data_IF_939429300678
#
_entry.id   IF_939429300678
#
_cell.length_a   1.000
_cell.length_b   1.000
_cell.length_c   1.000
_cell.angle_alpha   90.00
_cell.angle_beta   90.00
_cell.angle_gamma   90.00
#
_symmetry.space_group_name_H-M   'P 1'
#
loop_
_entity.id
_entity.type
_entity.pdbx_description
1 polymer ?
#
# COMPACT_ATOMS: atom_id res chain seq x y z
N UNK A 1 14.35 -4.93 0.19
CA UNK A 1 14.55 -4.64 -0.90
C UNK A 1 14.74 -2.86 -1.03
N UNK A 2 15.73 -2.85 -1.41
CA UNK A 2 16.43 -1.41 -1.60
C UNK A 2 15.21 -0.14 -2.96
N UNK A 3 14.76 0.94 -2.24
CA UNK A 3 13.53 1.19 -2.93
C UNK A 3 14.58 2.87 -3.64
N UNK A 4 14.89 3.02 -4.91
CA UNK A 4 15.98 3.95 -5.51
C UNK A 4 14.73 5.02 -5.85
N UNK A 5 14.39 6.22 -5.72
CA UNK A 5 14.01 7.50 -7.05
C UNK A 5 15.08 8.33 -7.67
N UNK A 6 14.84 8.17 -8.91
CA UNK A 6 15.80 8.69 -9.94
C UNK A 6 15.34 10.15 -10.86
N UNK A 7 15.55 11.17 -10.15
CA UNK A 7 14.62 12.65 -10.56
C UNK A 7 13.41 12.87 -10.50
N UNK A 8 12.53 12.21 -9.70
CA UNK A 8 11.45 11.57 -9.79
C UNK A 8 10.42 13.14 -9.47
N UNK A 9 9.55 13.91 -10.96
CA UNK A 9 8.73 14.37 -10.76
C UNK A 9 7.48 14.50 -11.10
N UNK A 10 6.42 14.67 -10.40
CA UNK A 10 5.49 14.57 -10.65
C UNK A 10 4.19 15.92 -10.79
N UNK A 11 3.98 16.61 -12.28
CA UNK A 11 3.50 17.62 -12.65
C UNK A 11 1.84 17.83 -12.88
N UNK A 12 0.87 18.41 -11.81
CA UNK A 12 -0.35 18.56 -12.51
C UNK A 12 -0.83 19.71 -13.38
N UNK A 13 -0.78 19.41 -14.52
CA UNK A 13 -1.24 21.20 -15.07
C UNK A 13 -0.67 22.06 -14.71
N UNK A 14 0.98 22.16 -14.29
CA UNK A 14 1.63 23.39 -13.89
C UNK A 14 2.52 23.24 -12.90
N UNK A 15 1.29 22.56 -11.77
CA UNK A 15 1.36 22.62 -10.57
C UNK A 15 3.15 21.46 -10.33
N UNK A 16 3.98 21.73 -9.75
CA UNK A 16 4.88 20.28 -9.41
C UNK A 16 4.22 20.17 -8.23
N UNK A 17 3.66 18.54 -7.96
CA UNK A 17 3.18 18.25 -6.49
C UNK A 17 4.55 17.58 -5.49
N UNK A 18 5.36 16.88 -6.67
CA UNK A 18 6.16 15.95 -6.62
C UNK A 18 8.06 16.67 -7.56
N UNK A 19 8.70 16.96 -6.50
CA UNK A 19 9.63 17.41 -7.60
C UNK A 19 10.79 16.79 -6.54
N UNK A 20 11.62 15.89 -6.64
CA UNK A 20 12.53 15.12 -5.42
C UNK A 20 13.72 15.04 -5.40
N UNK A 21 14.49 15.52 -6.82
CA UNK A 21 15.73 14.81 -7.23
C UNK A 21 16.19 13.44 -7.42
N UNK A 22 17.51 12.35 -6.72
CA UNK A 22 17.87 11.47 -6.82
C UNK A 22 17.71 11.20 -5.15
N UNK A 23 17.02 10.33 -4.42
CA UNK A 23 17.42 9.57 -3.57
C UNK A 23 17.03 8.08 -3.40
N UNK A 24 17.73 7.25 -2.44
CA UNK A 24 17.30 5.77 -1.71
C UNK A 24 16.87 5.54 -0.26
N UNK A 25 16.29 4.74 -0.30
CA UNK A 25 15.88 4.11 1.04
C UNK A 25 15.99 3.07 1.31
N UNK A 26 16.74 2.77 2.12
CA UNK A 26 17.73 1.54 2.13
C UNK A 26 17.16 0.42 2.87
N UNK A 27 17.07 -1.13 2.00
CA UNK A 27 15.96 -2.34 2.66
C UNK A 27 15.95 -2.51 4.10
N UNK A 28 15.06 -3.33 4.45
CA UNK A 28 14.91 -3.65 6.23
C UNK A 28 14.41 -2.24 6.85
N UNK A 29 14.70 -0.97 6.47
CA UNK A 29 14.76 0.62 7.51
C UNK A 29 13.19 0.91 7.28
N UNK A 30 12.21 1.47 8.72
CA UNK A 30 11.65 2.25 8.84
C UNK A 30 11.54 3.52 8.47
N UNK A 31 10.80 4.01 7.27
CA UNK A 31 11.41 5.40 6.77
C UNK A 31 10.44 6.68 7.22
N UNK A 32 10.33 7.33 8.02
CA UNK A 32 9.21 8.94 7.61
C UNK A 32 9.37 9.66 6.61
N UNK A 33 8.11 9.56 6.28
CA UNK A 33 8.01 10.93 5.61
C UNK A 33 7.55 12.10 5.93
N UNK A 34 8.18 13.27 6.59
CA UNK A 34 7.96 14.20 6.76
C UNK A 34 7.78 15.17 6.19
N UNK A 35 6.93 16.23 6.57
CA UNK A 35 6.47 17.54 5.75
C UNK A 35 4.70 17.83 6.51
N UNK A 36 4.20 19.48 6.13
CA UNK A 36 2.84 19.99 6.20
C UNK A 36 2.00 19.59 4.84
N UNK A 37 0.95 19.72 5.22
CA UNK A 37 -0.25 19.02 4.66
C UNK A 37 0.16 19.50 3.40
N UNK A 38 -0.36 18.76 2.41
CA UNK A 38 -0.14 19.13 0.80
C UNK A 38 1.51 19.33 0.03
N UNK A 39 1.86 18.98 0.38
CA UNK A 39 3.66 19.19 0.20
C UNK A 39 3.67 17.41 -0.29
N UNK A 40 3.16 17.17 -1.09
CA UNK A 40 2.95 16.06 -2.16
C UNK A 40 3.40 14.62 -1.64
N UNK A 41 3.09 14.39 -0.09
CA UNK A 41 3.51 12.98 0.45
C UNK A 41 2.94 11.77 0.03
N UNK A 42 1.29 12.05 0.00
CA UNK A 42 0.25 11.21 -0.60
C UNK A 42 0.85 10.78 -2.47
N UNK A 43 1.16 11.75 -3.25
CA UNK A 43 1.40 12.00 -4.13
C UNK A 43 2.41 10.85 -4.88
N UNK A 44 3.43 11.42 -3.85
CA UNK A 44 5.04 9.89 -3.91
C UNK A 44 4.44 9.21 -3.64
N UNK A 45 3.49 8.31 -2.57
CA UNK A 45 3.43 6.67 -2.16
C UNK A 45 2.52 6.55 -3.26
N UNK A 46 2.10 7.41 -4.28
CA UNK A 46 1.57 6.65 -4.73
C UNK A 46 1.90 6.34 -6.37
N UNK A 47 3.07 7.71 -6.73
CA UNK A 47 3.70 7.42 -7.28
C UNK A 47 4.51 5.78 -6.94
N UNK A 48 5.18 5.49 -5.92
CA UNK A 48 6.08 4.59 -5.79
C UNK A 48 5.03 3.15 -5.45
N UNK A 49 3.84 3.61 -5.63
CA UNK A 49 2.76 2.20 -6.05
C UNK A 49 2.78 2.11 -7.05
N UNK A 50 2.68 2.97 -7.89
CA UNK A 50 1.90 3.49 -9.42
C UNK A 50 0.44 2.89 -9.65
N UNK A 51 0.31 3.89 -8.15
CA UNK A 51 -1.63 4.52 -8.76
C UNK A 51 -1.45 5.69 -9.73
N UNK A 52 0.09 6.28 -9.44
CA UNK A 52 0.42 7.29 -10.36
C UNK A 52 1.48 7.06 -11.21
N UNK A 53 1.14 7.58 -12.46
CA UNK A 53 2.63 7.53 -13.48
C UNK A 53 3.31 9.11 -13.18
N UNK A 54 4.89 9.32 -12.95
CA UNK A 54 5.72 10.18 -13.00
C UNK A 54 5.44 10.93 -14.15
N UNK A 55 5.63 12.29 -14.06
CA UNK A 55 6.07 13.05 -15.55
C UNK A 55 7.45 12.97 -15.77
N UNK A 56 8.26 12.94 -15.08
CA UNK A 56 9.68 12.16 -15.66
C UNK A 56 10.37 11.61 -14.18
N UNK A 57 11.41 10.94 -14.51
CA UNK A 57 12.36 10.28 -13.58
C UNK A 57 12.09 8.65 -13.56
N UNK A 58 12.34 8.03 -12.36
CA UNK A 58 11.85 6.61 -12.65
C UNK A 58 12.34 6.13 -11.21
N UNK A 59 11.91 5.14 -10.84
CA UNK A 59 11.82 4.35 -9.61
C UNK A 59 12.08 2.82 -9.63
N UNK A 60 13.38 2.83 -8.77
CA UNK A 60 13.77 1.20 -8.92
C UNK A 60 13.31 0.30 -7.47
N UNK A 61 12.92 -0.76 -7.76
CA UNK A 61 13.31 -1.76 -6.35
C UNK A 61 14.29 -2.62 -6.57
N UNK A 62 15.19 -2.20 -6.06
CA UNK A 62 16.53 -2.93 -5.96
C UNK A 62 17.09 -2.80 -7.50
N UNK A 63 17.67 -3.53 -8.32
CA UNK A 63 17.63 -3.19 -9.84
C UNK A 63 16.61 -3.16 -10.94
N UNK A 64 15.45 -3.36 -10.16
CA UNK A 64 14.50 -3.85 -10.82
C UNK A 64 13.70 -2.18 -11.08
N UNK A 65 13.46 -1.92 -12.63
CA UNK A 65 12.91 -0.25 -12.86
C UNK A 65 11.54 -0.78 -12.87
N UNK A 66 10.57 0.07 -11.89
CA UNK A 66 9.35 -0.22 -11.96
C UNK A 66 8.63 0.87 -12.41
N UNK A 67 8.89 1.95 -12.75
CA UNK A 67 8.73 3.04 -12.96
C UNK A 67 7.11 3.09 -14.33
N UNK A 68 6.86 1.85 -14.92
CA UNK A 68 5.76 2.08 -15.96
C UNK A 68 5.27 0.86 -15.61
N UNK A 69 6.01 -0.23 -14.31
CA UNK A 69 4.69 -1.31 -13.93
C UNK A 69 3.86 -0.59 -12.92
N UNK A 70 2.23 -1.59 -13.24
CA UNK A 70 0.88 -1.02 -12.55
C UNK A 70 1.16 -1.89 -11.53
N UNK A 71 0.20 -1.65 -10.49
CA UNK A 71 0.70 -1.44 -8.68
C UNK A 71 0.60 -3.20 -8.70
N UNK A 72 -0.26 -3.93 -9.05
CA UNK A 72 -0.26 -5.05 -9.22
C UNK A 72 1.19 -5.95 -9.39
N UNK A 73 2.19 -5.73 -10.43
CA UNK A 73 3.10 -6.14 -10.68
C UNK A 73 4.34 -5.82 -10.29
N UNK A 74 4.25 -4.53 -8.92
CA UNK A 74 5.30 -4.01 -8.08
C UNK A 74 5.54 -4.77 -6.95
N UNK A 75 4.47 -5.98 -6.36
CA UNK A 75 4.67 -6.62 -5.31
C UNK A 75 4.79 -6.31 -3.75
N UNK A 76 4.34 -4.54 -3.87
CA UNK A 76 4.23 -3.95 -2.68
C UNK A 76 2.95 -3.70 -2.25
N UNK A 77 2.27 -3.43 -0.80
CA UNK A 77 1.37 -3.46 -0.33
C UNK A 77 1.06 -1.77 0.28
N UNK A 78 0.02 -0.93 0.13
CA UNK A 78 -0.10 0.15 0.10
C UNK A 78 -1.62 0.28 0.91
N UNK A 79 -1.19 1.09 2.29
CA UNK A 79 -2.64 1.50 3.26
C UNK A 79 -2.61 2.63 3.01
N UNK A 80 -4.16 3.03 2.13
CA UNK A 80 -4.58 4.52 2.36
C UNK A 80 -5.01 5.02 3.55
N UNK A 81 -5.15 5.94 3.54
CA UNK A 81 -5.79 7.19 4.20
C UNK A 81 -6.97 6.80 5.34
N UNK A 82 -7.95 6.35 4.39
CA UNK A 82 -9.23 5.86 4.51
C UNK A 82 -9.37 4.81 5.11
N UNK A 83 -8.40 3.75 4.71
CA UNK A 83 -7.86 2.32 5.09
C UNK A 83 -8.27 1.19 3.78
N UNK A 84 -9.31 1.99 2.81
CA UNK A 84 -9.96 1.58 1.60
C UNK A 84 -10.93 0.03 1.66
N UNK A 85 -11.01 -0.37 3.21
CA UNK A 85 -11.77 -1.24 3.55
C UNK A 85 -13.15 -1.74 2.23
N UNK A 86 -13.67 -3.02 2.02
CA UNK A 86 -14.42 -2.99 1.29
C UNK A 86 -15.95 -3.09 2.40
N UNK A 87 -16.64 -2.35 2.44
CA UNK A 87 -17.53 -1.66 3.05
C UNK A 87 -18.73 -3.33 3.10
N UNK A 88 -19.14 -4.02 2.47
CA UNK A 88 -19.89 -4.58 2.06
C UNK A 88 -19.25 -6.01 2.49
N UNK A 89 -18.23 -6.38 2.57
CA UNK A 89 -17.20 -7.36 2.87
C UNK A 89 -16.91 -7.41 4.77
N UNK A 90 -17.08 -8.75 5.17
CA UNK A 90 -16.41 -9.14 6.08
C UNK A 90 -14.92 -8.62 6.74
N UNK A 91 -14.93 -8.89 7.64
CA UNK A 91 -12.99 -8.32 8.48
C UNK A 91 -12.27 -9.60 7.50
N UNK A 92 -12.65 -10.97 7.58
CA UNK A 92 -12.33 -12.40 7.09
C UNK A 92 -11.92 -12.16 5.76
N UNK A 93 -12.99 -11.51 5.11
CA UNK A 93 -13.18 -11.20 3.49
C UNK A 93 -12.36 -10.33 2.84
N UNK A 94 -11.47 -9.30 3.74
CA UNK A 94 -11.37 -8.28 3.23
C UNK A 94 -9.47 -8.41 3.29
N UNK A 95 -9.49 -9.32 4.31
CA UNK A 95 -7.89 -9.75 4.78
C UNK A 95 -7.66 -10.79 3.60
N UNK A 96 -8.08 -11.88 3.10
CA UNK A 96 -8.75 -12.71 2.56
C UNK A 96 -8.56 -12.47 1.01
N UNK A 97 -8.65 -11.26 0.60
CA UNK A 97 -9.31 -10.87 -0.97
C UNK A 97 -7.77 -10.78 -1.61
N UNK A 98 -6.78 -10.29 -1.41
CA UNK A 98 -5.78 -10.48 -2.79
C UNK A 98 -5.34 -12.07 -2.74
N UNK A 99 -5.75 -12.89 -1.59
CA UNK A 99 -5.49 -14.38 -1.91
C UNK A 99 -6.38 -15.19 -2.67
N UNK A 100 -7.40 -14.49 -2.60
CA UNK A 100 -8.98 -14.92 -3.61
C UNK A 100 -8.67 -14.29 -4.76
N UNK A 101 -7.88 -12.95 -5.11
CA UNK A 101 -8.22 -13.00 -6.63
C UNK A 101 -6.83 -13.44 -7.06
N UNK A 102 -5.46 -14.15 -6.45
CA UNK A 102 -4.67 -14.70 -7.07
C UNK A 102 -4.95 -16.07 -7.27
N UNK A 103 -6.24 -16.32 -6.75
CA UNK A 103 -7.20 -17.83 -6.82
C UNK A 103 -5.86 -19.04 -6.06
N UNK A 104 -5.63 -18.61 -5.30
CA UNK A 104 -5.03 -19.33 -4.13
C UNK A 104 -5.79 -20.37 -3.79
N UNK A 105 -5.55 -21.84 -3.37
CA UNK A 105 -6.38 -22.66 -2.96
C UNK A 105 -6.95 -22.28 -1.55
N UNK A 106 -8.34 -22.93 -1.22
CA UNK A 106 -9.05 -22.29 -0.35
C UNK A 106 -8.49 -22.86 1.07
N UNK A 107 -7.77 -23.79 1.63
CA UNK A 107 -6.84 -24.27 2.80
C UNK A 107 -6.02 -22.97 2.98
N UNK A 108 -4.93 -22.60 2.21
CA UNK A 108 -4.12 -21.60 1.99
C UNK A 108 -5.21 -20.06 2.31
N UNK A 109 -6.04 -19.73 1.62
CA UNK A 109 -6.60 -18.72 2.06
C UNK A 109 -7.05 -18.61 4.02
N UNK A 110 -7.75 -19.97 3.91
CA UNK A 110 -8.07 -19.68 5.90
C UNK A 110 -7.15 -19.71 6.44
N UNK A 111 -6.02 -20.88 6.13
CA UNK A 111 -4.53 -20.45 6.62
C UNK A 111 -4.05 -18.73 7.07
N UNK A 112 -3.77 -18.35 5.83
CA UNK A 112 -3.58 -17.11 5.66
C UNK A 112 -4.20 -16.31 6.35
N UNK A 113 -5.25 -16.07 6.31
CA UNK A 113 -6.34 -14.88 7.17
C UNK A 113 -6.49 -15.30 8.64
N UNK A 114 -6.28 -16.37 8.89
CA UNK A 114 -6.23 -16.65 10.38
C UNK A 114 -5.17 -16.00 11.11
N UNK A 115 -4.05 -16.41 9.95
CA UNK A 115 -2.55 -16.38 10.64
C UNK A 115 -2.18 -14.01 10.87
N UNK A 116 -3.01 -13.95 9.66
CA UNK A 116 -2.54 -12.74 9.56
C UNK A 116 -4.14 -11.91 10.85
N UNK A 117 -4.73 -12.21 10.77
CA UNK A 117 -6.23 -12.07 12.16
C UNK A 117 -5.51 -12.01 13.40
N UNK A 118 -4.38 -12.69 13.55
CA UNK A 118 -3.56 -13.39 14.96
C UNK A 118 -2.84 -12.11 15.40
N UNK A 119 -2.05 -12.17 14.25
CA UNK A 119 -0.78 -11.15 13.78
C UNK A 119 -1.26 -9.43 14.26
N UNK A 120 -2.62 -9.20 13.68
CA UNK A 120 -3.12 -8.06 14.04
C UNK A 120 -3.88 -7.66 14.77
N UNK A 121 -4.07 -9.06 15.86
CA UNK A 121 -5.16 -8.92 16.90
C UNK A 121 -6.33 -8.83 16.15
N UNK A 122 -7.28 -8.73 15.45
CA UNK A 122 -8.64 -8.90 14.91
C UNK A 122 -9.15 -10.43 14.90
N UNK A 123 -8.83 -11.48 15.36
CA UNK A 123 -9.39 -12.46 15.37
C UNK A 123 -10.85 -12.93 15.84
N UNK A 124 -10.94 -12.06 16.88
CA UNK A 124 -12.49 -11.87 17.61
C UNK A 124 -13.74 -11.02 16.71
N UNK A 125 -12.71 -10.43 15.99
CA UNK A 125 -13.95 -9.34 14.82
C UNK A 125 -13.92 -10.02 13.37
N UNK A 126 -13.38 -11.26 12.99
CA UNK A 126 -13.61 -11.96 11.61
C UNK A 126 -14.43 -11.81 10.88
N UNK A 127 -15.80 -11.84 11.34
CA UNK A 127 -17.57 -12.12 11.43
C UNK A 127 -17.55 -10.54 11.29
N UNK A 128 -17.09 -9.56 11.50
CA UNK A 128 -17.96 -8.25 11.58
C UNK A 128 -17.56 -7.44 10.13
N UNK A 129 -17.87 -6.57 9.93
CA UNK A 129 -17.88 -5.59 8.51
C UNK A 129 -17.02 -4.08 9.11
N UNK A 130 -16.62 -3.52 8.21
CA UNK A 130 -15.85 -2.86 8.66
C UNK A 130 -16.82 -1.24 9.39
N UNK A 131 -17.87 -1.33 8.90
CA UNK A 131 -18.79 0.31 9.45
C UNK A 131 -18.67 -0.59 11.34
N UNK A 132 -18.36 -1.78 11.67
CA UNK A 132 -18.97 -2.28 13.00
C UNK A 132 -17.36 -2.05 13.92
N UNK A 133 -16.30 -1.45 12.99
CA UNK A 133 -14.82 -1.45 13.92
C UNK A 133 -15.22 0.08 14.20
N UNK A 134 -14.00 0.24 15.41
CA UNK A 134 -13.19 1.38 15.12
C UNK A 134 -12.26 1.84 14.38
N UNK A 135 -11.35 3.30 14.36
CA UNK A 135 -10.87 3.32 13.55
C UNK A 135 -9.29 2.21 13.58
N UNK A 136 -9.11 2.07 14.72
CA UNK A 136 -7.52 1.52 15.20
C UNK A 136 -7.87 0.31 14.49
N UNK A 137 -9.01 -0.47 14.70
CA UNK A 137 -9.34 -1.82 14.51
C UNK A 137 -9.54 -1.52 13.15
N UNK A 138 -10.19 -0.96 12.08
CA UNK A 138 -10.23 -0.88 10.95
C UNK A 138 -8.35 -0.56 10.37
N UNK A 139 -7.78 0.26 11.01
CA UNK A 139 -6.56 0.15 10.40
C UNK A 139 -5.58 -1.06 10.28
N UNK A 140 -6.07 -1.47 11.84
CA UNK A 140 -5.11 -3.08 11.55
C UNK A 140 -6.01 -4.41 10.93
N UNK A 141 -7.12 -4.12 10.16
CA UNK A 141 -7.53 -5.18 9.23
C UNK A 141 -6.95 -4.41 7.85
N UNK A 142 -6.59 -3.12 7.79
CA UNK A 142 -6.15 -3.20 6.65
C UNK A 142 -4.22 -2.79 6.05
N UNK A 143 -3.85 -3.28 7.19
CA UNK A 143 -2.44 -3.79 7.42
C UNK A 143 -2.88 -5.48 6.63
N UNK A 144 -3.29 -6.20 7.62
CA UNK A 144 -3.57 -7.57 7.21
C UNK A 144 -3.52 -7.77 6.01
#
# INVERSE_FOLDING_TARGET
MELRLVDLVKDFSGTKAVDTGSFSISDGKLTGLLGPSGCGKSTLLYLISGLLKPTSGRIFFGDRDVTELPPEKRGIGLVFQNYALYPHMTVAQNIAFPLVNRKENRELIQQKTQQMAKLVQVEELLSRKPGQLSGGQQQRVAIA
#
